data_IF_138723906824
#
_entry.id   IF_138723906824
#
_cell.length_a   1.000
_cell.length_b   1.000
_cell.length_c   1.000
_cell.angle_alpha   90.00
_cell.angle_beta   90.00
_cell.angle_gamma   90.00
#
_symmetry.space_group_name_H-M   'P 1'
#
loop_
_entity.id
_entity.type
_entity.pdbx_description
1 polymer ?
#
# COMPACT_ATOMS: atom_id res chain seq x y z
N UNK A 1 13.13 33.29 -15.00
CA UNK A 1 12.07 32.92 -14.75
C UNK A 1 11.19 31.58 -15.41
N UNK A 2 11.92 30.95 -17.04
CA UNK A 2 11.53 29.63 -17.35
C UNK A 2 11.25 28.28 -16.45
N UNK A 3 12.74 28.46 -16.13
CA UNK A 3 13.42 27.35 -15.43
C UNK A 3 12.92 26.82 -13.91
N UNK A 4 12.95 28.03 -13.50
CA UNK A 4 12.44 28.15 -12.25
C UNK A 4 11.43 27.99 -11.33
N UNK A 5 10.21 27.98 -12.66
CA UNK A 5 8.62 27.54 -12.31
C UNK A 5 8.56 26.04 -12.87
N UNK A 6 9.67 25.62 -13.71
CA UNK A 6 9.46 24.18 -14.26
C UNK A 6 10.13 23.20 -12.77
N UNK A 7 10.81 23.82 -12.06
CA UNK A 7 11.68 22.67 -11.14
C UNK A 7 10.70 22.99 -9.42
N UNK A 8 10.15 24.54 -9.70
CA UNK A 8 9.05 24.76 -8.33
C UNK A 8 8.03 23.73 -8.39
N UNK A 9 7.51 23.53 -10.04
CA UNK A 9 6.68 22.58 -9.83
C UNK A 9 6.84 21.29 -9.78
N UNK A 10 8.02 20.70 -10.50
CA UNK A 10 8.63 19.36 -10.28
C UNK A 10 8.86 18.96 -8.43
N UNK A 11 9.38 19.89 -7.92
CA UNK A 11 9.29 20.13 -6.36
C UNK A 11 7.92 19.68 -5.67
N UNK A 12 6.74 20.47 -6.20
CA UNK A 12 5.30 20.25 -5.88
C UNK A 12 4.92 19.19 -6.31
N UNK A 13 5.05 18.46 -7.49
CA UNK A 13 4.70 16.97 -7.52
C UNK A 13 5.03 15.95 -6.92
N UNK A 14 6.15 15.78 -6.42
CA UNK A 14 7.22 14.98 -5.81
C UNK A 14 7.05 14.93 -4.73
N UNK A 15 6.63 16.41 -4.04
CA UNK A 15 5.92 16.20 -2.47
C UNK A 15 5.01 15.65 -2.33
N UNK A 16 3.71 16.13 -3.35
CA UNK A 16 2.73 16.07 -3.47
C UNK A 16 2.57 14.13 -3.22
N UNK A 17 3.22 13.42 -4.10
CA UNK A 17 3.49 12.16 -4.84
C UNK A 17 4.07 11.63 -3.22
N UNK A 18 4.88 11.92 -3.06
CA UNK A 18 5.49 11.66 -1.22
C UNK A 18 3.99 11.31 -0.10
N UNK A 19 3.61 12.54 -0.27
CA UNK A 19 2.30 12.73 1.10
C UNK A 19 0.92 11.51 0.64
N UNK A 20 1.46 11.20 -0.78
CA UNK A 20 0.19 10.20 -0.88
C UNK A 20 0.53 8.74 -1.00
N UNK A 21 2.06 8.62 -0.76
CA UNK A 21 2.59 7.36 -0.99
C UNK A 21 2.13 6.92 0.86
N UNK A 22 2.62 8.12 1.34
CA UNK A 22 3.13 7.89 2.99
C UNK A 22 1.44 7.59 3.99
N UNK A 23 0.33 8.29 3.39
CA UNK A 23 -0.79 8.48 3.31
C UNK A 23 -1.76 6.73 3.27
N UNK A 24 -1.04 5.94 1.77
CA UNK A 24 -1.01 4.58 1.54
C UNK A 24 -0.60 3.92 2.61
N UNK A 25 0.84 4.25 3.00
CA UNK A 25 1.19 2.93 3.68
C UNK A 25 0.72 3.04 5.27
N UNK A 26 0.36 4.11 5.66
CA UNK A 26 -0.16 4.10 7.06
C UNK A 26 -1.74 3.67 7.04
N UNK A 27 -2.31 3.96 5.59
CA UNK A 27 -3.39 3.08 5.68
C UNK A 27 -3.36 1.40 5.65
N UNK A 28 -2.82 1.18 5.24
CA UNK A 28 -2.01 -0.25 4.75
C UNK A 28 -1.73 -1.15 6.48
N UNK A 29 -0.87 -0.36 7.09
CA UNK A 29 -0.68 -0.52 8.32
C UNK A 29 -1.46 -0.62 9.25
N UNK A 30 -2.64 0.29 9.46
CA UNK A 30 -3.31 0.37 10.17
C UNK A 30 -4.76 -1.11 9.79
N UNK A 31 -4.60 -0.84 8.52
CA UNK A 31 -5.54 -2.49 8.13
C UNK A 31 -4.99 -3.73 8.54
N UNK A 32 -3.70 -3.85 7.79
CA UNK A 32 -3.17 -4.78 8.65
C UNK A 32 -3.32 -5.36 9.98
N UNK A 33 -2.69 -4.40 10.84
CA UNK A 33 -3.12 -4.63 12.15
C UNK A 33 -4.45 -4.87 12.74
N UNK A 34 -5.75 -4.08 12.24
CA UNK A 34 -7.06 -4.36 12.56
C UNK A 34 -7.46 -6.16 12.14
N UNK A 35 -6.72 -6.22 10.92
CA UNK A 35 -7.18 -7.41 10.21
C UNK A 35 -6.05 -8.71 11.20
N UNK A 36 -5.34 -8.20 11.84
CA UNK A 36 -4.19 -9.55 12.18
C UNK A 36 -3.46 -9.67 11.05
N UNK A 37 -3.16 -9.13 9.79
CA UNK A 37 -2.53 -9.74 8.72
C UNK A 37 -1.07 -9.69 8.48
N UNK A 38 0.17 -9.90 8.93
CA UNK A 38 1.40 -9.66 8.50
C UNK A 38 1.86 -9.92 7.19
N UNK A 39 2.70 -8.52 7.18
CA UNK A 39 2.93 -7.71 6.08
C UNK A 39 4.71 -7.73 6.22
N UNK A 40 5.30 -8.75 6.55
CA UNK A 40 6.15 -8.37 7.29
C UNK A 40 7.59 -9.22 5.62
N UNK A 41 7.08 -9.87 4.87
CA UNK A 41 7.84 -10.23 3.37
C UNK A 41 7.05 -10.11 2.18
N UNK A 42 7.51 -10.61 1.45
CA UNK A 42 6.76 -10.40 -0.39
C UNK A 42 5.89 -11.93 -0.18
N UNK A 43 6.30 -13.15 0.94
CA UNK A 43 5.70 -14.12 0.24
C UNK A 43 3.84 -13.61 1.15
N UNK A 44 4.09 -12.90 2.57
CA UNK A 44 2.76 -12.76 3.37
C UNK A 44 2.11 -11.80 2.68
N UNK A 45 2.62 -10.85 1.87
CA UNK A 45 1.89 -9.68 0.93
C UNK A 45 1.24 -10.85 0.20
N UNK A 46 1.75 -11.57 -0.96
CA UNK A 46 0.97 -12.59 -1.98
C UNK A 46 0.03 -12.88 -1.31
N UNK A 47 0.41 -13.59 0.16
CA UNK A 47 -1.05 -14.36 0.51
C UNK A 47 -2.40 -13.58 0.68
N UNK A 48 -1.93 -12.36 1.42
CA UNK A 48 -2.80 -11.31 1.59
C UNK A 48 -3.53 -10.98 0.37
N UNK A 49 -2.97 -10.83 -0.50
CA UNK A 49 -3.57 -10.31 -1.81
C UNK A 49 -4.64 -11.88 -2.65
N UNK A 50 -4.10 -13.03 -2.20
CA UNK A 50 -4.87 -13.60 -2.59
C UNK A 50 -5.82 -14.41 -1.79
N UNK A 51 -5.73 -14.20 -0.68
CA UNK A 51 -6.74 -14.55 0.41
C UNK A 51 -7.89 -13.75 0.36
N UNK A 52 -7.74 -12.98 -0.26
CA UNK A 52 -8.74 -12.06 0.11
C UNK A 52 -9.46 -11.58 -1.27
N UNK A 53 -9.63 -12.55 -2.47
CA UNK A 53 -9.71 -12.51 -4.09
C UNK A 53 -10.99 -12.76 -3.90
N UNK A 54 -11.52 -14.09 -3.34
CA UNK A 54 -12.49 -14.08 -3.16
C UNK A 54 -14.24 -13.22 -1.91
N UNK A 55 -13.27 -11.86 -1.59
CA UNK A 55 -13.76 -10.98 -0.57
C UNK A 55 -14.88 -10.40 -1.63
N UNK A 56 -15.92 -10.74 -1.34
CA UNK A 56 -17.00 -9.76 -2.19
C UNK A 56 -17.04 -7.90 -2.27
N UNK A 57 -17.01 -7.52 -3.25
CA UNK A 57 -16.77 -6.11 -3.58
C UNK A 57 -17.99 -5.11 -2.92
N UNK A 58 -17.76 -4.35 -2.34
CA UNK A 58 -18.79 -2.86 -1.36
C UNK A 58 -19.46 -2.47 -2.50
N UNK A 59 -20.37 -3.38 -2.58
CA UNK A 59 -21.08 -3.21 -3.78
C UNK A 59 -22.19 -4.01 -4.09
N UNK A 60 -22.10 -5.26 -4.40
CA UNK A 60 -22.73 -6.47 -5.20
C UNK A 60 -23.60 -6.57 -4.33
N UNK A 61 -24.17 -6.49 -2.59
CA UNK A 61 -24.73 -7.01 -2.28
C UNK A 61 -25.91 -6.16 -2.59
N UNK A 62 -26.21 -4.58 -3.15
CA UNK A 62 -27.30 -3.43 -3.04
C UNK A 62 -28.61 -4.30 -4.08
N UNK A 63 -28.00 -5.03 -5.13
CA UNK A 63 -29.26 -5.39 -5.93
C UNK A 63 -30.00 -6.68 -5.85
N UNK A 64 -29.38 -7.59 -5.29
CA UNK A 64 -30.54 -8.84 -4.87
C UNK A 64 -31.67 -9.12 -4.35
N UNK A 65 -32.19 -7.62 -3.90
CA UNK A 65 -33.28 -7.40 -2.73
C UNK A 65 -34.67 -7.12 -3.51
N UNK A 66 -35.18 -7.82 -4.29
CA UNK A 66 -36.38 -7.80 -4.31
C UNK A 66 -36.74 -9.11 -3.51
N UNK A 67 -37.46 -9.26 -2.39
CA UNK A 67 -37.98 -9.84 -1.56
C UNK A 67 -37.48 -10.20 -0.18
N UNK A 68 -38.27 -10.05 0.54
CA UNK A 68 -37.92 -10.63 1.97
C UNK A 68 -36.98 -9.61 3.23
N UNK A 69 -38.29 -8.91 3.36
CA UNK A 69 -37.57 -8.01 4.80
C UNK A 69 -37.28 -9.40 6.09
N UNK A 70 -36.37 -9.80 6.39
CA UNK A 70 -36.32 -10.86 7.24
C UNK A 70 -35.46 -9.55 8.57
N UNK A 71 -35.66 -9.76 9.85
CA UNK A 71 -35.93 -8.87 11.11
C UNK A 71 -34.21 -9.09 11.38
N UNK A 72 -33.09 -9.48 11.09
CA UNK A 72 -31.66 -10.32 11.06
C UNK A 72 -30.80 -8.95 11.47
N UNK A 73 -31.65 -7.44 11.47
CA UNK A 73 -31.12 -6.39 11.42
C UNK A 73 -29.99 -6.37 12.16
N UNK A 74 -29.24 -6.76 12.99
CA UNK A 74 -27.82 -6.22 13.84
C UNK A 74 -27.02 -7.28 13.94
N UNK A 75 -27.15 -8.74 13.00
CA UNK A 75 -25.41 -9.47 13.88
C UNK A 75 -25.00 -9.23 12.19
N UNK A 76 -25.29 -8.86 10.89
CA UNK A 76 -24.47 -8.17 9.77
C UNK A 76 -23.66 -7.28 9.54
N UNK A 77 -23.42 -6.48 11.06
CA UNK A 77 -22.28 -5.31 10.80
C UNK A 77 -20.53 -6.02 11.17
N UNK A 78 -20.60 -6.40 12.52
CA UNK A 78 -18.93 -6.80 12.35
C UNK A 78 -18.09 -8.18 10.88
N UNK A 79 -18.60 -8.88 10.35
CA UNK A 79 -18.29 -9.72 9.35
C UNK A 79 -18.33 -8.74 8.17
N UNK A 80 -19.11 -7.59 7.99
CA UNK A 80 -19.17 -7.08 6.56
C UNK A 80 -18.54 -6.00 6.25
N UNK A 81 -18.22 -6.01 7.88
CA UNK A 81 -16.79 -4.52 8.03
C UNK A 81 -15.47 -5.55 7.88
N UNK A 82 -15.10 -6.26 8.37
CA UNK A 82 -14.21 -6.81 7.98
C UNK A 82 -13.65 -7.54 6.59
N UNK A 83 -14.80 -7.50 5.94
CA UNK A 83 -15.16 -7.92 4.50
C UNK A 83 -14.50 -6.62 3.36
N UNK A 84 -15.00 -5.33 3.76
CA UNK A 84 -14.49 -4.14 3.41
C UNK A 84 -13.51 -3.78 3.37
N UNK A 85 -12.71 -4.47 5.39
CA UNK A 85 -11.19 -3.88 5.17
C UNK A 85 -10.68 -4.54 4.35
N UNK A 86 -10.60 -5.97 4.29
CA UNK A 86 -9.80 -6.98 3.70
C UNK A 86 -10.12 -6.62 1.99
N UNK A 87 -11.38 -6.25 1.33
CA UNK A 87 -11.33 -5.70 0.10
C UNK A 87 -10.15 -4.29 -0.30
N UNK A 88 -10.49 -3.61 0.95
CA UNK A 88 -9.65 -1.95 1.09
C UNK A 88 -8.09 -2.28 1.17
N UNK A 89 -7.95 -3.10 2.04
CA UNK A 89 -6.31 -3.85 2.26
C UNK A 89 -5.83 -4.28 0.92
N UNK A 90 -6.49 -5.49 0.24
CA UNK A 90 -5.79 -5.40 -0.98
C UNK A 90 -6.09 -4.73 -2.22
N UNK A 91 -6.49 -3.71 -2.48
CA UNK A 91 -6.78 -2.99 -3.43
C UNK A 91 -5.44 -1.92 -3.30
N UNK A 92 -5.54 -1.86 -1.91
CA UNK A 92 -4.39 -0.92 -1.51
C UNK A 92 -2.70 -1.05 -1.70
N UNK A 93 -2.85 -3.10 -1.28
CA UNK A 93 -1.54 -3.81 -1.61
C UNK A 93 -1.10 -3.37 -3.31
N UNK A 94 -2.26 -3.97 -3.85
CA UNK A 94 -2.45 -3.65 -5.70
C UNK A 94 -1.39 -2.14 -5.94
N UNK A 95 -2.50 -1.48 -5.67
CA UNK A 95 -2.06 0.02 -5.80
C UNK A 95 -0.45 0.42 -5.36
N UNK A 96 -0.54 0.09 -4.43
CA UNK A 96 1.26 0.35 -3.75
C UNK A 96 2.27 -0.56 -4.93
N UNK A 97 2.05 -1.48 -5.26
CA UNK A 97 2.86 -2.50 -6.27
C UNK A 97 3.03 -1.66 -7.13
N UNK A 98 1.87 -1.44 -8.25
CA UNK A 98 1.70 -0.86 -9.26
C UNK A 98 2.01 0.14 -9.67
N UNK A 99 2.41 0.81 -8.17
CA UNK A 99 2.63 2.51 -7.91
C UNK A 99 4.54 2.51 -8.10
N UNK A 100 4.78 1.54 -7.25
CA UNK A 100 6.25 1.19 -7.51
C UNK A 100 7.02 0.66 -9.08
N UNK A 101 6.43 -0.30 -9.53
CA UNK A 101 6.55 -0.72 -10.49
C UNK A 101 6.75 0.15 -11.76
N UNK A 102 5.48 1.14 -11.74
CA UNK A 102 5.59 2.60 -12.40
C UNK A 102 6.65 3.33 -12.81
N UNK A 103 7.17 3.80 -10.93
CA UNK A 103 7.96 4.43 -10.53
C UNK A 103 9.63 3.61 -11.19
N UNK A 104 9.88 2.92 -10.86
CA UNK A 104 11.25 1.83 -11.25
C UNK A 104 10.97 2.43 -12.97
N UNK A 105 10.02 2.03 -13.60
CA UNK A 105 9.95 1.63 -15.36
C UNK A 105 10.09 3.42 -15.15
N UNK A 106 9.69 4.37 -15.04
CA UNK A 106 9.92 5.49 -15.34
C UNK A 106 11.30 6.11 -15.08
N UNK A 107 12.35 5.81 -14.10
CA UNK A 107 13.69 6.31 -13.66
C UNK A 107 14.58 5.17 -14.02
N UNK A 108 14.19 3.95 -14.22
CA UNK A 108 14.72 2.64 -14.71
C UNK A 108 15.62 2.33 -13.57
N UNK A 109 16.04 0.64 -13.49
CA UNK A 109 16.30 0.21 -12.59
C UNK A 109 17.44 0.47 -11.89
N UNK A 110 18.41 0.95 -12.69
CA UNK A 110 20.07 1.33 -12.19
C UNK A 110 19.58 2.68 -10.97
N UNK A 111 18.44 3.77 -11.30
CA UNK A 111 19.24 5.02 -10.58
C UNK A 111 17.55 4.55 -9.20
N UNK A 112 16.69 3.54 -9.65
CA UNK A 112 15.84 3.38 -8.33
C UNK A 112 16.92 2.08 -7.55
N UNK A 113 17.31 1.29 -7.73
CA UNK A 113 18.47 1.18 -6.68
C UNK A 113 19.19 1.72 -6.03
N UNK A 114 20.06 2.96 -6.44
CA UNK A 114 20.82 3.80 -5.94
C UNK A 114 19.73 4.81 -5.03
N UNK A 115 18.12 5.21 -5.33
CA UNK A 115 17.59 5.88 -4.60
C UNK A 115 17.28 4.76 -3.39
N UNK A 116 17.17 3.46 -3.36
CA UNK A 116 16.99 3.03 -2.17
C UNK A 116 17.90 2.51 -1.17
N UNK A 117 19.34 2.33 -1.86
CA UNK A 117 20.70 2.47 -1.17
C UNK A 117 20.77 3.84 -0.55
N UNK A 118 20.89 4.96 -1.21
CA UNK A 118 20.32 6.78 -0.50
C UNK A 118 19.83 6.85 0.49
N UNK A 119 18.61 5.91 0.61
CA UNK A 119 17.82 5.78 2.03
C UNK A 119 18.11 4.85 2.78
N UNK A 120 18.38 3.52 2.73
CA UNK A 120 18.71 2.71 3.49
C UNK A 120 20.27 3.26 4.26
N UNK A 121 20.85 3.82 3.71
CA UNK A 121 22.45 4.16 4.17
C UNK A 121 21.84 5.70 4.97
N UNK A 122 21.31 6.42 4.66
CA UNK A 122 20.48 7.69 5.65
C UNK A 122 19.92 7.19 6.54
N UNK A 123 18.86 5.81 6.74
CA UNK A 123 18.61 5.48 8.07
C UNK A 123 19.22 5.02 8.76
N UNK A 124 20.39 3.86 8.37
CA UNK A 124 21.91 3.81 9.12
C UNK A 124 22.67 4.81 9.76
N UNK A 125 22.32 6.07 9.62
CA UNK A 125 22.95 6.77 9.80
C UNK A 125 22.29 7.49 10.74
N UNK A 126 21.19 7.73 10.67
CA UNK A 126 20.30 7.71 11.66
C UNK A 126 19.83 6.68 13.32
N UNK A 127 20.62 5.90 13.05
CA UNK A 127 20.86 5.00 13.88
C UNK A 127 19.50 3.75 13.63
N UNK A 128 19.16 3.63 12.65
CA UNK A 128 18.01 2.40 12.32
C UNK A 128 19.31 1.37 12.15
N UNK A 129 18.54 0.20 12.12
CA UNK A 129 19.30 -1.04 11.98
C UNK A 129 18.74 -1.38 10.65
N UNK A 130 20.07 -2.01 9.82
CA UNK A 130 20.46 -2.63 8.20
C UNK A 130 18.86 -3.17 8.18
N UNK A 131 17.80 -2.66 6.99
CA UNK A 131 16.90 -3.52 6.79
C UNK A 131 15.60 -3.41 7.40
N UNK A 132 15.73 -2.11 8.45
CA UNK A 132 14.50 -1.86 9.54
C UNK A 132 13.70 -0.80 8.26
N UNK A 133 13.54 -0.59 7.31
CA UNK A 133 12.65 0.08 6.32
C UNK A 133 12.25 -1.40 5.70
N UNK A 134 12.17 -2.69 5.70
CA UNK A 134 11.88 -3.66 5.19
C UNK A 134 12.43 -3.89 3.85
N UNK A 135 13.36 -3.50 3.64
CA UNK A 135 14.23 -3.67 1.91
C UNK A 135 15.50 -4.01 2.55
N UNK A 136 15.78 -5.16 2.60
CA UNK A 136 17.31 -5.68 2.76
C UNK A 136 18.30 -5.59 1.40
N UNK A 137 18.63 -4.17 1.05
CA UNK A 137 19.52 -3.67 -0.18
C UNK A 137 20.68 -4.84 0.02
N UNK A 138 20.71 -5.87 -1.10
CA UNK A 138 21.75 -7.21 -1.14
C UNK A 138 22.93 -6.50 -0.88
N UNK A 139 23.78 -5.82 -0.19
CA UNK A 139 24.89 -5.77 -0.11
C UNK A 139 25.56 -7.55 -0.38
N UNK A 140 25.75 -7.26 -1.63
CA UNK A 140 26.71 -8.31 -2.33
C UNK A 140 28.26 -7.73 -1.85
N UNK A 141 29.42 -8.18 -0.85
CA UNK A 141 30.61 -8.35 -0.54
C UNK A 141 31.69 -8.06 -1.94
#
# INVERSE_FOLDING_TARGET
>A
MSTEKSNALLTHEVAHLGQFLESINARIARLAIALRVPLNNEAEIQEAIKSFMDVPAPGVERRSGVERRSPARASQSPERRANMQRSELRGLLVMRYETEVKLVEMIGATLSSQVIESVAHNMERQGFAAGAGGTLVNHKP
#
